data_IF_193614824280
#
_entry.id   IF_193614824280
#
_cell.length_a   1.000
_cell.length_b   1.000
_cell.length_c   1.000
_cell.angle_alpha   90.00
_cell.angle_beta   90.00
_cell.angle_gamma   90.00
#
_symmetry.space_group_name_H-M   'P 1'
#
loop_
_entity.id
_entity.type
_entity.pdbx_description
1 polymer ?
#
# COMPACT_ATOMS: atom_id res chain seq x y z
N UNK A 1 -22.63 -18.80 12.48
CA UNK A 1 -21.17 -18.82 11.97
C UNK A 1 -20.96 -18.27 10.21
N UNK A 2 -21.74 -17.34 9.45
CA UNK A 2 -21.43 -16.94 8.09
C UNK A 2 -21.58 -15.59 8.20
N UNK A 3 -21.27 -14.76 8.48
CA UNK A 3 -21.66 -13.43 8.51
C UNK A 3 -20.35 -12.69 8.73
N UNK A 4 -19.30 -12.72 9.54
CA UNK A 4 -18.07 -12.02 10.07
C UNK A 4 -17.06 -12.71 9.51
N UNK A 5 -17.30 -14.08 8.59
CA UNK A 5 -16.24 -14.28 7.79
C UNK A 5 -16.47 -13.53 6.22
N UNK A 6 -17.22 -13.33 6.02
CA UNK A 6 -17.68 -12.52 5.16
C UNK A 6 -17.57 -11.04 5.16
N UNK A 7 -17.58 -10.23 6.38
CA UNK A 7 -16.96 -9.37 6.52
C UNK A 7 -15.25 -9.05 6.33
N UNK A 8 -14.75 -9.91 7.26
CA UNK A 8 -13.21 -10.08 7.10
C UNK A 8 -12.78 -10.49 5.50
N UNK A 9 -13.38 -11.32 5.20
CA UNK A 9 -12.95 -11.28 3.23
C UNK A 9 -13.08 -10.13 2.39
N UNK A 10 -14.38 -9.06 2.97
CA UNK A 10 -14.60 -7.81 2.44
C UNK A 10 -13.53 -6.82 2.28
N UNK A 11 -13.16 -6.85 4.20
CA UNK A 11 -11.99 -5.55 4.03
C UNK A 11 -10.72 -6.06 3.67
N UNK A 12 -10.34 -7.72 3.47
CA UNK A 12 -9.44 -8.05 3.46
C UNK A 12 -9.23 -7.63 1.71
N UNK A 13 -10.12 -7.76 1.12
CA UNK A 13 -10.13 -7.37 -0.43
C UNK A 13 -10.13 -6.10 -0.74
N UNK A 14 -10.88 -5.31 0.12
CA UNK A 14 -10.63 -3.49 -0.35
C UNK A 14 -9.45 -3.48 0.56
N UNK A 15 -8.08 -3.72 1.59
CA UNK A 15 -7.13 -3.64 1.60
C UNK A 15 -6.43 -4.28 0.47
N UNK A 16 -6.71 -4.96 -0.50
CA UNK A 16 -5.75 -5.42 -0.93
C UNK A 16 -5.92 -4.64 -2.20
N UNK A 17 -6.61 -4.07 -2.54
CA UNK A 17 -7.17 -2.86 -3.52
C UNK A 17 -6.34 -1.72 -3.61
N UNK A 18 -6.41 -0.99 -2.07
CA UNK A 18 -5.56 -0.16 -1.73
C UNK A 18 -4.14 -0.08 -1.61
N UNK A 19 -3.34 -1.82 -1.59
CA UNK A 19 -2.24 -1.59 -1.59
C UNK A 19 -1.69 -1.60 -2.90
N UNK A 20 -2.79 -2.06 -4.15
CA UNK A 20 -2.56 -1.50 -5.34
C UNK A 20 -2.58 -0.04 -5.92
N UNK A 21 -3.45 0.25 -5.22
CA UNK A 21 -3.24 1.90 -5.37
C UNK A 21 -2.55 2.75 -5.06
N UNK A 22 -1.82 2.25 -3.72
CA UNK A 22 -0.68 3.14 -2.97
C UNK A 22 0.52 2.65 -3.91
N UNK A 23 0.72 1.29 -4.50
CA UNK A 23 1.60 1.09 -5.49
C UNK A 23 2.01 1.93 -6.65
N UNK A 24 0.81 2.04 -7.09
CA UNK A 24 1.08 3.00 -8.31
C UNK A 24 1.16 4.44 -8.28
N UNK A 25 0.46 4.69 -7.01
CA UNK A 25 1.37 6.13 -6.25
C UNK A 25 2.43 6.12 -6.34
N UNK A 26 3.12 4.88 -5.63
CA UNK A 26 4.55 5.07 -5.37
C UNK A 26 5.41 4.90 -6.98
N UNK A 27 4.68 4.21 -7.69
CA UNK A 27 5.31 4.31 -8.88
C UNK A 27 5.52 5.92 -9.72
N UNK A 28 4.61 6.43 -9.68
CA UNK A 28 4.23 7.53 -10.06
C UNK A 28 5.44 8.52 -9.29
N UNK A 29 5.23 8.65 -8.25
CA UNK A 29 6.36 9.06 -7.23
C UNK A 29 7.64 8.80 -7.58
N UNK A 30 7.99 7.56 -8.03
CA UNK A 30 9.38 7.06 -7.83
C UNK A 30 10.32 7.47 -9.54
N UNK A 31 9.08 7.75 -10.55
CA UNK A 31 9.46 8.14 -11.75
C UNK A 31 10.56 9.22 -12.26
N UNK A 32 9.66 10.20 -11.28
CA UNK A 32 10.40 11.66 -11.04
C UNK A 32 11.57 11.45 -10.09
N UNK A 33 12.48 10.78 -9.57
CA UNK A 33 13.72 10.35 -9.02
C UNK A 33 14.27 9.48 -9.91
N UNK A 34 14.31 8.96 -10.63
CA UNK A 34 15.15 8.18 -11.15
C UNK A 34 15.68 8.91 -12.33
N UNK A 35 16.87 8.81 -12.00
CA UNK A 35 18.04 9.39 -12.98
C UNK A 35 17.98 8.75 -14.65
N UNK A 36 18.83 8.94 -15.27
CA UNK A 36 18.95 8.89 -16.87
C UNK A 36 20.05 7.57 -16.92
N UNK A 37 20.96 7.47 -16.26
CA UNK A 37 22.43 6.62 -15.93
C UNK A 37 21.65 5.26 -15.44
N UNK A 38 21.82 4.57 -15.82
CA UNK A 38 21.02 3.10 -15.86
C UNK A 38 22.04 2.38 -14.63
N UNK A 39 23.09 2.93 -14.34
CA UNK A 39 24.20 2.28 -12.78
C UNK A 39 22.75 2.69 -11.83
N UNK A 40 22.73 3.91 -11.51
CA UNK A 40 22.07 4.34 -10.18
C UNK A 40 20.29 4.27 -10.07
N UNK A 41 19.87 4.00 -11.93
CA UNK A 41 18.48 3.30 -11.50
C UNK A 41 18.12 1.91 -11.24
N UNK A 42 19.62 1.28 -11.91
CA UNK A 42 19.40 -0.21 -10.95
C UNK A 42 19.47 -0.43 -9.35
N UNK A 43 20.33 0.30 -8.63
CA UNK A 43 20.61 0.76 -7.42
C UNK A 43 19.36 1.25 -6.53
N UNK A 44 18.73 1.67 -7.17
CA UNK A 44 18.04 2.38 -6.75
C UNK A 44 16.54 1.86 -6.56
N UNK A 45 16.53 1.04 -7.60
CA UNK A 45 15.25 -0.04 -8.05
C UNK A 45 15.52 -1.11 -6.81
N UNK A 46 16.67 -1.50 -6.55
CA UNK A 46 17.10 -2.65 -5.56
C UNK A 46 16.92 -2.32 -4.09
N UNK A 47 17.21 -1.21 -3.59
CA UNK A 47 16.86 -0.43 -2.25
C UNK A 47 15.40 -0.32 -2.13
N UNK A 48 14.95 0.34 -3.28
CA UNK A 48 13.45 -0.05 -3.31
C UNK A 48 12.60 -1.34 -2.71
N UNK A 49 13.01 -2.15 -3.48
CA UNK A 49 12.73 -3.59 -3.43
C UNK A 49 13.20 -3.89 -2.09
N UNK A 50 14.07 -3.72 -1.50
CA UNK A 50 14.87 -4.50 -0.24
C UNK A 50 14.25 -3.71 0.87
N UNK A 51 13.51 -2.43 0.95
CA UNK A 51 12.78 -1.51 1.83
C UNK A 51 11.29 -2.58 1.55
N UNK A 52 10.86 -2.72 0.73
CA UNK A 52 9.46 -3.52 0.43
C UNK A 52 9.65 -4.68 1.21
N UNK A 53 10.57 -5.48 0.86
CA UNK A 53 10.79 -6.59 1.78
C UNK A 53 10.90 -6.42 3.20
N UNK A 54 11.55 -5.73 3.22
CA UNK A 54 11.87 -5.99 5.06
C UNK A 54 10.56 -4.96 5.42
N UNK A 55 9.79 -3.88 4.87
CA UNK A 55 8.43 -3.71 5.36
C UNK A 55 7.43 -4.86 5.60
N UNK A 56 7.73 -5.24 4.41
CA UNK A 56 6.46 -6.50 4.78
C UNK A 56 6.95 -7.67 5.19
N UNK A 57 7.79 -8.13 5.79
CA UNK A 57 8.42 -9.27 6.91
C UNK A 57 8.19 -8.45 8.20
N UNK A 58 8.37 -7.23 8.71
CA UNK A 58 7.52 -6.06 10.01
C UNK A 58 6.21 -6.58 9.95
N UNK A 59 5.54 -6.11 8.82
CA UNK A 59 4.03 -6.03 9.10
C UNK A 59 3.48 -7.55 9.35
N UNK A 60 3.84 -8.23 8.62
CA UNK A 60 3.86 -10.09 9.23
C UNK A 60 4.04 -10.03 10.34
N UNK A 61 5.59 -9.74 10.75
CA UNK A 61 5.47 -10.08 12.28
C UNK A 61 4.58 -8.94 12.95
N UNK A 62 4.18 -8.29 13.05
CA UNK A 62 3.37 -7.04 13.93
C UNK A 62 1.66 -7.80 13.79
N UNK A 63 1.33 -8.61 12.69
CA UNK A 63 0.25 -9.05 12.73
C UNK A 63 -0.41 -10.03 13.46
N UNK A 64 0.74 -11.06 13.35
CA UNK A 64 1.33 -12.01 14.05
C UNK A 64 0.78 -11.78 15.75
N UNK A 65 2.07 -10.83 16.18
CA UNK A 65 2.01 -10.21 17.62
C UNK A 65 0.48 -9.88 18.06
N UNK A 66 -0.19 -9.45 17.29
CA UNK A 66 -1.38 -8.13 17.31
C UNK A 66 -2.58 -9.41 17.44
N UNK A 67 -2.67 -10.53 16.10
CA UNK A 67 -4.18 -11.21 16.60
C UNK A 67 -3.41 -12.70 17.41
N UNK A 68 -2.14 -13.04 17.66
CA UNK A 68 -1.97 -14.39 18.24
C UNK A 68 -1.66 -13.88 19.80
N UNK A 69 -0.42 -12.99 20.03
CA UNK A 69 -0.40 -12.57 21.25
C UNK A 69 -0.78 -11.84 21.99
N UNK A 70 -1.51 -10.86 21.20
CA UNK A 70 -2.07 -10.02 21.78
C UNK A 70 -3.58 -10.51 21.61
N UNK A 71 -4.49 -11.31 20.63
CA UNK A 71 -6.15 -11.31 20.88
C UNK A 71 -6.74 -10.53 20.34
N UNK A 72 -5.79 -9.41 19.48
CA UNK A 72 -6.53 -8.65 18.53
C UNK A 72 -7.54 -9.36 17.58
N UNK A 73 -8.53 -8.91 17.77
CA UNK A 73 -9.31 -9.68 16.35
C UNK A 73 -9.08 -9.11 14.91
N UNK A 74 -8.61 -10.41 13.91
CA UNK A 74 -8.15 -9.96 13.04
C UNK A 74 -9.03 -9.06 12.10
N UNK A 75 -10.64 -8.93 11.98
CA UNK A 75 -11.41 -7.90 11.54
C UNK A 75 -10.70 -6.03 12.04
N UNK A 76 -10.53 -6.03 13.43
CA UNK A 76 -10.16 -4.84 14.01
C UNK A 76 -9.30 -4.30 13.49
N UNK A 77 -7.61 -5.37 12.83
CA UNK A 77 -6.21 -5.08 12.24
C UNK A 77 -7.10 -4.98 11.47
N UNK A 78 -7.88 -5.60 10.41
CA UNK A 78 -8.30 -5.01 8.96
C UNK A 78 -8.58 -3.48 8.93
N UNK A 79 -9.05 -3.24 9.68
CA UNK A 79 -9.61 -2.59 9.98
C UNK A 79 -8.93 -0.87 10.10
N UNK A 80 -7.78 -1.50 11.32
CA UNK A 80 -6.84 0.09 10.84
C UNK A 80 -6.14 -0.09 9.99
N UNK A 81 -5.27 -1.38 9.33
CA UNK A 81 -4.87 -0.76 8.21
C UNK A 81 -5.04 -0.19 7.25
N UNK A 82 -6.59 -0.22 6.84
CA UNK A 82 -6.87 0.00 5.92
C UNK A 82 -7.37 1.42 6.09
N UNK A 83 -7.56 1.76 7.59
CA UNK A 83 -7.57 3.75 7.96
C UNK A 83 -6.36 4.13 7.61
N UNK A 84 -5.10 3.59 7.75
CA UNK A 84 -3.89 3.79 7.49
C UNK A 84 -3.59 3.83 6.10
N UNK A 85 -3.77 2.99 5.72
CA UNK A 85 -3.72 2.99 3.92
C UNK A 85 -4.13 3.87 3.41
N UNK A 86 -5.97 4.28 3.37
CA UNK A 86 -6.52 5.14 2.92
C UNK A 86 -5.88 6.87 3.91
N UNK A 87 -5.36 6.96 4.37
CA UNK A 87 -5.09 7.96 4.95
C UNK A 87 -3.61 8.32 3.88
N UNK A 88 -2.41 7.26 3.89
CA UNK A 88 -1.23 7.67 2.92
C UNK A 88 -1.88 7.90 1.74
N UNK A 89 -2.50 6.95 1.04
CA UNK A 89 -3.62 7.19 -0.34
C UNK A 89 -4.40 8.31 -0.25
N UNK A 90 -4.71 9.53 0.37
CA UNK A 90 -5.03 10.72 0.21
C UNK A 90 -3.99 11.46 0.57
N UNK A 91 -3.00 11.20 1.26
CA UNK A 91 -1.54 12.41 1.27
C UNK A 91 -0.92 11.77 0.13
N UNK A 92 -0.69 11.33 -0.84
CA UNK A 92 -0.02 10.54 -2.19
C UNK A 92 -1.11 11.26 -3.12
N UNK A 93 -2.50 11.19 -2.94
CA UNK A 93 -3.04 11.70 -4.02
C UNK A 93 -3.39 13.41 -4.26
N UNK A 94 -3.00 14.34 -2.44
CA UNK A 94 -2.56 15.45 -2.71
C UNK A 94 -1.51 15.69 -3.08
N UNK A 95 0.18 14.93 -2.73
CA UNK A 95 1.39 15.69 -3.02
C UNK A 95 1.41 15.58 -4.31
N UNK A 96 0.70 14.46 -4.92
CA UNK A 96 1.20 13.98 -6.41
C UNK A 96 0.24 15.01 -7.54
N UNK A 97 -1.19 15.71 -6.66
CA UNK A 97 -1.90 16.75 -7.59
C UNK A 97 -2.14 15.67 -8.21
N UNK A 98 -3.00 14.63 -7.87
CA UNK A 98 -3.67 13.36 -8.48
C UNK A 98 -5.01 13.97 -8.90
N UNK A 99 -5.56 14.07 -10.52
CA UNK A 99 -6.89 15.12 -10.69
C UNK A 99 -7.75 14.12 -10.94
N UNK A 100 -7.15 12.37 -10.98
CA UNK A 100 -8.46 11.26 -11.68
C UNK A 100 -7.42 10.27 -11.92
N UNK A 101 -8.20 8.84 -12.21
CA UNK A 101 -7.46 7.56 -12.52
C UNK A 101 -8.17 7.43 -13.73
N UNK A 102 -7.33 6.70 -14.68
CA UNK A 102 -7.82 5.68 -16.27
C UNK A 102 -8.27 5.14 -15.63
N UNK A 103 -8.97 4.15 -17.17
CA UNK A 103 -9.74 3.25 -17.13
C UNK A 103 -8.33 2.00 -16.94
N UNK A 104 -7.39 1.93 -16.71
CA UNK A 104 -6.51 1.11 -16.12
C UNK A 104 -6.45 1.50 -14.73
N UNK A 105 -6.82 1.60 -14.03
CA UNK A 105 -6.22 1.99 -12.46
C UNK A 105 -5.58 3.07 -12.32
N UNK A 106 -4.31 3.26 -13.37
CA UNK A 106 -3.36 4.82 -13.30
C UNK A 106 -3.85 5.72 -12.59
N UNK A 107 -2.92 6.54 -11.62
CA UNK A 107 -3.30 8.12 -11.19
C UNK A 107 -2.60 8.61 -12.64
N UNK A 108 -3.87 10.19 -12.54
CA UNK A 108 -3.45 10.83 -13.54
C UNK A 108 -3.43 12.35 -12.91
N UNK A 109 -2.03 12.77 -13.52
CA UNK A 109 -1.66 14.33 -13.04
C UNK A 109 -2.47 15.20 -13.98
N UNK A 110 -2.69 16.49 -12.57
CA UNK A 110 -3.12 17.99 -13.51
C UNK A 110 -1.80 18.29 -14.39
N UNK A 111 -1.75 18.88 -15.59
CA UNK A 111 -1.25 20.02 -16.15
C UNK A 111 -1.10 21.17 -15.69
#
# INVERSE_FOLDING_TARGET
MSTEKAAGAEEATRCREMYERLGRLTIMRLQDHVSEDPSRRLKFLTDIENGRVLARVELNAFSRILTEVLGVEGKVFLRYLSEELEAEINRLVEELQVKGWDGLGNPVRGR
#
